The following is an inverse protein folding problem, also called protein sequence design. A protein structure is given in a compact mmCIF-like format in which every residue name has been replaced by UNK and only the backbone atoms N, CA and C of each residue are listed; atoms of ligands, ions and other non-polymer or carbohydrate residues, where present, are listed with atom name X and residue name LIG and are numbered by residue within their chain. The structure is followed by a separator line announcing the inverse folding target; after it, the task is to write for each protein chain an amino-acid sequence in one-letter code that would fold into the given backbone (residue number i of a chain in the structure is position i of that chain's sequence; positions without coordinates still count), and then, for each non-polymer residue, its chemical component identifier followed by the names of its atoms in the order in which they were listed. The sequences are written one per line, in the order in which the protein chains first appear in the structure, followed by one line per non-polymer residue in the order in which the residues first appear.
data_IF_768814751521
#
_entry.id   IF_768814751521
#
_cell.length_a   1.000
_cell.length_b   1.000
_cell.length_c   1.000
_cell.angle_alpha   90.00
_cell.angle_beta   90.00
_cell.angle_gamma   90.00
#
_symmetry.space_group_name_H-M   'P 1'
#
loop_
_entity.id
_entity.type
_entity.pdbx_description
1 polymer ?
#
# COMPACT_ATOMS: atom_id res chain seq x y z
N UNK A 1 3.39 -13.14 9.94
CA UNK A 1 2.72 -13.22 11.79
C UNK A 1 2.40 -11.73 12.18
N UNK A 2 0.86 -12.00 12.63
CA UNK A 2 0.42 -10.53 12.83
C UNK A 2 0.53 -10.82 14.49
N UNK A 3 0.95 -9.29 15.00
CA UNK A 3 0.33 -8.90 16.27
C UNK A 3 -0.21 -7.71 16.74
N UNK A 4 -0.63 -7.92 17.86
CA UNK A 4 -1.00 -6.17 18.43
C UNK A 4 -0.40 -5.92 19.25
N UNK A 5 -0.39 -4.69 19.90
CA UNK A 5 0.83 -3.88 20.13
C UNK A 5 0.19 -2.50 20.94
N UNK A 6 -0.01 -2.88 22.35
CA UNK A 6 -0.60 -2.31 23.39
C UNK A 6 0.37 -0.58 23.73
N UNK A 7 -0.35 -0.05 24.23
CA UNK A 7 0.10 1.14 24.70
C UNK A 7 1.77 1.28 25.16
N UNK A 8 1.73 0.71 26.13
CA UNK A 8 2.87 -0.23 27.13
C UNK A 8 4.23 -0.89 25.84
N UNK A 9 3.60 -0.71 24.64
CA UNK A 9 4.79 -2.07 23.78
C UNK A 9 4.63 -3.36 23.89
N UNK A 10 3.63 -3.61 24.62
CA UNK A 10 3.55 -5.48 24.63
C UNK A 10 3.38 -5.72 23.54
N UNK A 11 3.71 -7.38 22.88
CA UNK A 11 3.19 -7.77 21.56
C UNK A 11 2.51 -8.51 22.11
N UNK A 12 1.04 -9.11 21.10
CA UNK A 12 0.44 -10.23 21.57
C UNK A 12 -0.13 -10.39 20.06
N UNK A 13 0.66 -12.22 20.52
CA UNK A 13 0.25 -12.82 19.05
C UNK A 13 -1.19 -12.39 18.58
N UNK A 14 -1.75 -12.31 16.98
CA UNK A 14 -2.89 -12.68 17.15
C UNK A 14 -3.50 -13.79 15.81
N UNK A 15 -2.62 -13.86 14.52
CA UNK A 15 -2.51 -15.02 14.07
C UNK A 15 -1.40 -15.10 12.91
N UNK A 16 -1.56 -16.04 12.11
CA UNK A 16 -0.34 -16.36 11.16
C UNK A 16 -1.10 -17.09 9.75
N UNK A 17 -1.00 -16.08 8.84
CA UNK A 17 -1.32 -16.28 7.56
C UNK A 17 -0.56 -16.82 6.49
N UNK A 18 -0.48 -18.51 6.43
CA UNK A 18 -0.12 -18.88 5.83
C UNK A 18 -0.04 -18.78 4.05
N UNK A 19 -0.07 -17.47 3.48
CA UNK A 19 0.08 -17.22 1.91
C UNK A 19 0.91 -16.31 2.11
N UNK A 20 1.21 -15.46 0.75
CA UNK A 20 1.26 -14.17 0.51
C UNK A 20 0.31 -13.31 1.20
N UNK A 21 1.17 -11.83 1.41
CA UNK A 21 -0.19 -11.23 2.14
C UNK A 21 -0.35 -9.86 1.10
N UNK A 22 -0.93 -9.10 0.98
CA UNK A 22 -1.76 -8.42 -0.77
C UNK A 22 -0.35 -7.08 0.14
N UNK A 23 0.10 -7.03 0.82
CA UNK A 23 0.86 -6.24 1.13
C UNK A 23 2.55 -6.10 1.07
N UNK A 24 2.60 -7.72 0.62
CA UNK A 24 4.22 -7.91 0.64
C UNK A 24 5.23 -6.55 0.32
N UNK A 25 4.71 -5.76 -0.82
CA UNK A 25 5.66 -5.20 -1.42
C UNK A 25 6.31 -4.09 -0.90
N UNK A 26 5.35 -3.55 0.66
CA UNK A 26 6.58 -2.68 0.77
C UNK A 26 7.74 -3.35 1.78
N UNK A 27 7.48 -4.75 1.98
CA UNK A 27 8.44 -6.00 2.85
C UNK A 27 9.83 -5.37 1.29
N UNK A 28 9.18 -6.57 0.37
CA UNK A 28 10.09 -6.25 -0.75
C UNK A 28 10.69 -4.99 -1.04
N UNK A 29 10.11 -3.37 -0.83
CA UNK A 29 11.15 -2.31 -1.35
C UNK A 29 12.16 -1.55 -0.18
N UNK A 30 11.77 -2.06 1.04
CA UNK A 30 12.53 -2.00 2.08
C UNK A 30 13.60 -2.87 2.38
N UNK A 31 13.84 -4.44 1.66
CA UNK A 31 14.61 -5.09 2.37
C UNK A 31 15.47 -5.22 0.56
N UNK A 32 15.28 -5.01 -0.44
CA UNK A 32 15.41 -5.21 -1.47
C UNK A 32 15.77 -6.56 -2.08
N UNK A 33 14.37 -7.47 -1.78
CA UNK A 33 14.36 -8.61 -1.91
C UNK A 33 12.80 -9.21 -2.53
N UNK A 34 12.69 -10.11 -3.36
CA UNK A 34 11.80 -10.79 -4.34
C UNK A 34 11.13 -11.96 -3.54
N UNK A 35 9.87 -11.80 -2.87
CA UNK A 35 9.22 -12.48 -2.12
C UNK A 35 8.48 -13.79 -2.70
N UNK A 36 7.87 -13.39 -4.00
CA UNK A 36 7.48 -14.19 -5.00
C UNK A 36 8.55 -14.96 -5.56
N UNK A 37 9.75 -14.60 -6.22
CA UNK A 37 10.67 -15.71 -6.72
C UNK A 37 11.22 -16.43 -5.58
N UNK A 38 11.23 -16.38 -4.59
CA UNK A 38 12.00 -17.19 -3.49
C UNK A 38 10.46 -18.18 -2.93
N UNK A 39 9.09 -17.67 -2.77
CA UNK A 39 8.92 -18.65 -2.67
C UNK A 39 8.21 -19.85 -4.20
N UNK A 40 8.85 -19.41 -5.43
CA UNK A 40 8.82 -20.18 -6.57
C UNK A 40 10.00 -21.07 -6.74
N UNK A 41 11.61 -20.61 -6.00
CA UNK A 41 12.45 -21.35 -5.64
C UNK A 41 11.88 -22.52 -4.81
N UNK A 42 12.08 -21.88 -3.61
CA UNK A 42 11.49 -22.76 -2.53
C UNK A 42 10.49 -24.25 -2.66
N UNK A 43 9.68 -23.55 -3.13
CA UNK A 43 8.23 -24.82 -4.01
C UNK A 43 8.95 -25.61 -4.94
N UNK A 44 10.20 -25.42 -5.84
CA UNK A 44 11.26 -25.89 -6.90
C UNK A 44 12.34 -27.11 -5.72
N UNK A 45 11.95 -26.44 -4.79
CA UNK A 45 13.01 -27.60 -3.58
C UNK A 45 14.60 -26.61 -3.45
N UNK A 46 14.29 -25.39 -3.99
CA UNK A 46 15.83 -24.64 -4.05
C UNK A 46 15.30 -24.19 -2.21
N UNK A 47 16.75 -24.41 -1.37
CA UNK A 47 16.73 -24.13 -0.17
C UNK A 47 17.01 -22.22 -0.23
N UNK A 48 16.12 -21.89 0.58
CA UNK A 48 16.38 -20.49 1.14
C UNK A 48 17.92 -20.61 1.32
N UNK A 49 18.30 -18.97 0.80
CA UNK A 49 19.80 -18.63 1.15
C UNK A 49 20.50 -18.58 2.17
N UNK A 50 19.40 -18.31 3.04
CA UNK A 50 19.80 -17.77 4.50
C UNK A 50 20.53 -16.73 4.57
N UNK A 51 20.34 -15.88 4.08
CA UNK A 51 21.08 -14.54 4.64
C UNK A 51 19.89 -13.34 5.16
N UNK A 52 20.61 -12.95 6.47
CA UNK A 52 19.33 -11.54 7.25
C UNK A 52 19.12 -10.77 6.71
N UNK A 53 17.64 -10.41 6.12
CA UNK A 53 17.63 -9.19 5.37
C UNK A 53 16.51 -8.23 6.54
N UNK A 54 17.51 -6.81 6.55
CA UNK A 54 17.09 -5.62 7.50
C UNK A 54 16.74 -4.74 6.66
N UNK A 55 15.01 -3.95 7.38
CA UNK A 55 14.87 -2.74 6.33
C UNK A 55 15.52 -1.54 6.11
N UNK A 56 16.26 -1.14 5.07
CA UNK A 56 16.81 -0.08 4.74
C UNK A 56 16.46 1.14 4.46
N UNK A 57 15.10 1.16 3.74
CA UNK A 57 14.25 2.41 3.25
C UNK A 57 12.91 2.10 4.26
N UNK A 58 12.08 3.28 3.98
CA UNK A 58 10.52 3.44 4.07
C UNK A 58 10.27 3.06 3.30
N UNK A 59 8.62 2.41 3.02
CA UNK A 59 7.91 1.78 2.16
C UNK A 59 6.30 2.46 2.72
N UNK A 60 5.65 3.23 2.05
CA UNK A 60 4.05 3.03 1.94
C UNK A 60 3.50 2.27 0.89
N UNK A 61 2.61 1.81 1.36
CA UNK A 61 1.27 0.98 0.09
C UNK A 61 0.06 2.06 0.60
N UNK A 62 -0.91 1.96 -0.27
CA UNK A 62 -1.96 2.37 -0.42
C UNK A 62 -2.87 1.32 -1.63
N UNK A 63 -4.09 0.77 -1.01
CA UNK A 63 -5.06 0.18 -2.06
C UNK A 63 -5.87 0.55 -2.54
N UNK A 64 -5.89 1.08 -3.75
CA UNK A 64 -6.35 1.92 -4.62
C UNK A 64 -8.05 0.37 -5.26
N UNK A 65 -8.65 1.31 -4.58
CA UNK A 65 -10.15 0.61 -4.73
C UNK A 65 -11.00 0.86 -5.79
N UNK A 66 -11.88 0.47 -6.43
CA UNK A 66 -13.08 1.35 -7.02
C UNK A 66 -14.14 0.95 -6.03
N UNK A 67 -14.46 2.24 -5.32
CA UNK A 67 -15.09 2.48 -4.27
C UNK A 67 -15.45 3.93 -4.08
N UNK A 68 -16.54 4.88 -3.66
CA UNK A 68 -16.67 5.80 -3.09
C UNK A 68 -16.47 6.09 -2.04
N UNK A 69 -15.68 6.98 -1.51
CA UNK A 69 -15.41 7.05 0.10
C UNK A 69 -16.22 8.03 0.19
N UNK A 70 -17.06 8.88 0.06
CA UNK A 70 -18.50 9.88 0.58
C UNK A 70 -19.48 9.14 0.59
N UNK A 71 -20.00 7.91 -0.19
CA UNK A 71 -20.58 7.21 0.17
C UNK A 71 -20.27 6.00 0.80
N UNK A 72 -20.20 5.85 1.86
CA UNK A 72 -19.40 4.65 3.02
C UNK A 72 -18.56 3.65 2.43
N UNK A 73 -17.91 3.99 1.08
CA UNK A 73 -16.76 3.20 1.08
C UNK A 73 -18.14 2.17 -0.32
N UNK A 74 -19.10 2.37 -0.93
CA UNK A 74 -20.02 1.78 -1.82
C UNK A 74 -19.49 0.97 -3.15
N UNK A 75 -19.22 -0.25 -3.43
CA UNK A 75 -18.13 -0.07 -4.50
C UNK A 75 -19.14 0.36 -5.44
N UNK A 76 -17.99 0.42 -6.85
CA UNK A 76 -18.18 1.48 -7.99
C UNK A 76 -17.30 0.50 -9.10
N UNK A 77 -18.57 -0.09 -9.49
CA UNK A 77 -18.05 -1.28 -10.94
C UNK A 77 -18.15 -0.06 -11.68
N UNK A 78 -17.18 -0.28 -13.41
CA UNK A 78 -17.66 0.70 -14.17
C UNK A 78 -16.60 0.31 -15.31
N UNK A 79 -16.39 0.85 -16.39
CA UNK A 79 -15.72 1.04 -17.40
C UNK A 79 -14.71 2.30 -16.93
N UNK A 80 -13.27 1.82 -17.21
CA UNK A 80 -12.32 2.97 -16.94
C UNK A 80 -11.89 3.32 -18.17
N UNK A 81 -12.58 4.87 -18.42
CA UNK A 81 -12.69 5.35 -19.92
C UNK A 81 -11.34 6.01 -19.81
N UNK A 82 -10.38 6.83 -18.57
CA UNK A 82 -9.16 6.50 -19.04
C UNK A 82 -8.41 6.48 -17.57
N UNK A 83 -7.25 6.02 -17.96
CA UNK A 83 -6.14 5.89 -17.38
C UNK A 83 -4.57 6.40 -17.11
N UNK A 84 -4.30 6.65 -16.23
CA UNK A 84 -2.89 7.21 -16.16
C UNK A 84 -2.29 6.90 -14.82
N UNK A 85 -1.40 6.19 -15.15
CA UNK A 85 -0.51 5.66 -13.83
C UNK A 85 0.55 6.50 -13.63
N UNK A 86 0.31 6.81 -12.31
CA UNK A 86 1.72 7.70 -11.76
C UNK A 86 3.27 6.65 -12.02
N UNK A 87 3.90 7.84 -12.15
CA UNK A 87 5.58 7.02 -11.65
C UNK A 87 6.50 7.98 -11.40
N UNK A 88 7.86 7.36 -11.65
CA UNK A 88 9.21 8.81 -11.32
C UNK A 88 9.66 7.19 -10.40
N UNK A 89 11.08 7.77 -9.62
CA UNK A 89 11.54 7.17 -8.72
C UNK A 89 11.19 6.85 -7.56
N UNK A 90 11.20 5.86 -7.31
CA UNK A 90 10.34 4.66 -5.78
C UNK A 90 8.65 5.52 -6.11
N UNK A 91 8.92 5.06 -7.10
CA UNK A 91 6.92 5.03 -7.27
C UNK A 91 6.61 3.25 -8.16
N UNK A 92 6.47 2.39 -7.14
CA UNK A 92 5.83 1.27 -8.05
C UNK A 92 4.52 1.43 -7.77
N UNK A 93 3.87 0.78 -8.89
CA UNK A 93 2.32 0.03 -9.24
C UNK A 93 2.43 -1.03 -9.34
N UNK A 94 1.50 -1.92 -8.79
CA UNK A 94 1.12 -3.48 -9.30
C UNK A 94 -0.58 -3.35 -9.85
N UNK A 95 -0.99 -3.34 -10.67
CA UNK A 95 -2.08 -3.04 -11.13
C UNK A 95 -2.44 -4.47 -12.65
N UNK A 96 -3.78 -4.68 -12.59
CA UNK A 96 -4.42 -5.09 -13.57
C UNK A 96 -5.17 -4.67 -14.47
N UNK A 97 -5.58 -3.84 -14.10
CA UNK A 97 -6.48 -2.74 -15.02
C UNK A 97 -5.78 -1.76 -16.14
N UNK A 98 -6.54 -1.06 -17.08
CA UNK A 98 -5.82 -0.68 -18.38
C UNK A 98 -6.46 0.26 -18.89
N UNK A 99 -6.53 1.47 -19.70
CA UNK A 99 -7.59 2.25 -20.15
C UNK A 99 -8.86 1.30 -20.77
N UNK A 100 -10.06 1.15 -20.72
CA UNK A 100 -10.77 0.38 -21.49
C UNK A 100 -11.40 -0.86 -20.50
N UNK A 101 -10.69 -1.10 -19.83
CA UNK A 101 -10.87 -2.13 -18.79
C UNK A 101 -12.76 -1.83 -17.61
N UNK A 102 -13.51 -3.36 -17.85
CA UNK A 102 -14.66 -3.17 -17.31
C UNK A 102 -14.38 -3.79 -15.60
N UNK A 103 -14.63 -3.21 -14.81
CA UNK A 103 -14.52 -3.27 -13.70
C UNK A 103 -16.00 -4.31 -13.05
N UNK A 104 -15.62 -5.71 -13.05
CA UNK A 104 -16.72 -6.53 -12.16
C UNK A 104 -17.21 -6.32 -10.81
N UNK A 105 -18.34 -6.29 -10.76
CA UNK A 105 -19.17 -6.40 -9.30
C UNK A 105 -18.97 -7.66 -8.76
N UNK A 106 -18.46 -8.80 -9.13
CA UNK A 106 -18.22 -10.14 -8.70
C UNK A 106 -17.01 -10.41 -7.80
N UNK A 107 -15.82 -9.38 -7.95
CA UNK A 107 -14.70 -9.84 -7.05
C UNK A 107 -14.52 -8.44 -6.59
N UNK A 108 -13.21 -8.68 -5.10
CA UNK A 108 -12.67 -7.44 -5.00
C UNK A 108 -12.76 -6.45 -5.43
N UNK A 109 -12.68 -4.91 -4.91
CA UNK A 109 -12.91 -3.45 -5.54
C UNK A 109 -11.52 -2.97 -5.59
N UNK A 110 -10.21 -3.98 -5.39
CA UNK A 110 -8.86 -3.14 -5.38
C UNK A 110 -8.55 -3.72 -6.46
N UNK A 111 -8.52 -2.38 -7.23
CA UNK A 111 -7.88 -2.08 -8.78
C UNK A 111 -6.12 -1.91 -8.91
N UNK A 112 -5.70 -1.60 -8.27
CA UNK A 112 -4.28 -0.95 -7.72
C UNK A 112 -3.77 -1.03 -6.71
N UNK A 113 -2.12 -1.16 -6.50
CA UNK A 113 -1.52 -1.27 -5.06
C UNK A 113 -0.56 0.34 -5.71
N UNK A 114 -0.67 1.40 -4.94
CA UNK A 114 0.46 2.13 -5.08
C UNK A 114 1.62 1.75 -3.95
N UNK A 115 2.83 2.22 -4.37
CA UNK A 115 3.51 1.80 -3.41
C UNK A 115 4.92 2.78 -3.86
N UNK A 116 5.19 3.67 -2.65
CA UNK A 116 6.14 4.89 -2.31
C UNK A 116 7.14 4.28 -1.74
N UNK A 117 8.24 4.55 -2.07
CA UNK A 117 9.92 4.58 -0.86
C UNK A 117 10.54 5.25 -1.26
N UNK A 118 11.12 5.24 -0.18
CA UNK A 118 11.96 6.86 0.24
C UNK A 118 13.84 6.56 -0.42
N UNK A 119 14.62 6.74 -1.08
CA UNK A 119 15.20 6.84 -1.81
C UNK A 119 16.76 7.53 -1.12
N UNK A 120 16.62 8.06 -0.01
CA UNK A 120 17.59 8.88 0.42
C UNK A 120 17.98 8.19 1.88
N UNK A 121 19.13 8.91 2.22
CA UNK A 121 19.63 8.16 3.69
C UNK A 121 18.90 8.52 4.63
N UNK A 122 19.47 8.61 5.47
CA UNK A 122 19.07 9.62 6.67
C UNK A 122 17.88 8.53 8.28
N UNK A 123 17.74 9.29 8.88
CA UNK A 123 16.67 9.24 9.90
C UNK A 123 15.54 8.23 9.68
N UNK A 124 14.89 7.32 10.46
CA UNK A 124 13.42 6.92 10.61
C UNK A 124 12.47 7.77 9.47
N UNK A 125 12.87 9.03 10.45
CA UNK A 125 11.10 10.07 10.07
C UNK A 125 11.55 10.76 8.76
N UNK A 126 12.86 10.84 8.73
CA UNK A 126 13.41 11.49 6.92
C UNK A 126 12.86 11.17 6.17
N UNK A 127 12.88 9.55 5.87
CA UNK A 127 12.69 8.37 5.36
C UNK A 127 11.61 8.05 5.54
N UNK A 128 10.48 7.92 6.13
CA UNK A 128 9.28 8.18 6.49
C UNK A 128 8.37 9.58 5.50
N UNK A 129 9.07 11.12 6.18
CA UNK A 129 8.65 11.98 5.08
C UNK A 129 8.57 11.84 3.91
N UNK A 130 9.51 11.60 3.39
CA UNK A 130 10.27 11.24 2.35
C UNK A 130 9.05 10.17 1.31
N UNK A 131 8.32 9.19 1.84
CA UNK A 131 7.68 8.17 1.31
C UNK A 131 6.26 8.71 1.32
N UNK A 132 5.89 9.59 1.89
CA UNK A 132 4.53 10.19 2.25
C UNK A 132 4.77 10.88 1.41
N UNK A 133 5.39 12.14 0.81
CA UNK A 133 5.89 12.96 -0.27
C UNK A 133 5.67 12.65 -1.61
N UNK A 134 6.35 11.53 -1.34
CA UNK A 134 6.49 10.63 -2.82
C UNK A 134 4.50 10.14 -3.26
N UNK A 135 3.91 9.85 -1.64
CA UNK A 135 2.85 9.09 -2.01
C UNK A 135 1.65 10.44 -2.19
N UNK A 136 1.95 11.29 -1.95
CA UNK A 136 0.95 12.47 -2.01
C UNK A 136 1.01 13.02 -3.82
N UNK A 137 2.18 13.15 -4.39
CA UNK A 137 2.38 13.39 -5.70
C UNK A 137 1.83 12.20 -6.35
N UNK A 138 2.13 10.93 -6.04
CA UNK A 138 1.64 9.72 -6.79
C UNK A 138 0.35 9.38 -7.19
N UNK A 139 -0.49 9.61 -5.81
CA UNK A 139 -2.03 10.20 -5.96
C UNK A 139 -2.57 11.10 -6.83
N UNK A 140 -1.85 12.42 -6.48
CA UNK A 140 -2.37 13.31 -7.49
C UNK A 140 -1.93 13.17 -8.52
N UNK A 141 -1.00 12.60 -9.56
CA UNK A 141 -0.80 11.82 -10.54
C UNK A 141 -1.47 11.35 -11.09
N UNK A 142 -2.35 9.69 -10.28
CA UNK A 142 -3.04 9.13 -10.72
C UNK A 142 -4.40 9.42 -11.03
N UNK A 143 -4.30 9.55 -12.36
CA UNK A 143 -5.69 9.72 -13.01
C UNK A 143 -6.67 8.44 -13.35
N UNK A 144 -7.68 8.15 -13.15
CA UNK A 144 -8.47 7.29 -13.48
C UNK A 144 -10.24 7.78 -13.84
N UNK A 145 -10.55 7.55 -14.73
CA UNK A 145 -12.26 7.83 -14.91
C UNK A 145 -13.26 6.81 -15.40
N UNK A 146 -14.32 7.55 -14.94
CA UNK A 146 -15.14 6.23 -15.35
C UNK A 146 -15.63 5.36 -14.52
N UNK A 147 -15.21 5.58 -12.91
CA UNK A 147 -15.73 4.98 -12.10
C UNK A 147 -14.73 5.66 -10.32
N UNK A 148 -15.87 5.75 -9.40
CA UNK A 148 -14.88 6.11 -8.17
C UNK A 148 -14.17 5.12 -7.52
N UNK A 149 -13.23 6.04 -6.79
CA UNK A 149 -11.68 5.82 -6.31
C UNK A 149 -11.62 6.02 -4.73
N UNK A 150 -10.81 5.31 -3.74
CA UNK A 150 -10.23 5.31 -2.65
C UNK A 150 -8.98 6.75 -3.07
N UNK A 151 -8.85 7.25 -4.05
CA UNK A 151 -7.67 7.93 -4.17
C UNK A 151 -7.65 9.43 -3.61
N UNK A 152 -9.14 9.94 -3.63
CA UNK A 152 -9.03 11.50 -2.59
C UNK A 152 -8.54 10.97 -1.17
N UNK A 153 -9.30 10.03 -1.09
CA UNK A 153 -9.42 9.39 0.40
C UNK A 153 -7.54 9.46 0.70
N UNK A 154 -7.05 8.56 0.22
CA UNK A 154 -5.71 8.24 0.41
C UNK A 154 -5.35 9.58 0.33
N UNK A 155 -5.22 10.55 -0.37
CA UNK A 155 -4.71 11.95 -0.89
C UNK A 155 -4.93 12.76 0.94
N UNK A 156 -6.23 12.57 1.21
CA UNK A 156 -6.42 13.35 2.69
C UNK A 156 -5.57 13.00 3.56
N UNK A 157 -5.77 11.69 3.99
CA UNK A 157 -4.96 10.56 4.62
C UNK A 157 -3.45 11.19 4.53
N UNK A 158 -2.81 11.34 3.74
CA UNK A 158 -1.27 11.84 3.34
C UNK A 158 -1.25 13.22 4.30
N UNK A 159 -1.85 14.60 4.23
CA UNK A 159 -2.40 15.30 4.67
C UNK A 159 -2.85 15.41 5.97
N UNK A 160 -3.13 14.65 6.80
CA UNK A 160 -3.20 14.36 8.07
C UNK A 160 -2.15 14.36 9.37
N UNK A 161 -2.39 15.54 10.04
CA UNK A 161 -1.13 15.41 11.10
C UNK A 161 -0.39 14.24 12.02
N UNK A 162 -1.65 13.55 12.23
CA UNK A 162 -1.65 12.64 13.56
C UNK A 162 -1.14 11.19 12.56
N UNK A 163 -1.17 11.35 11.50
CA UNK A 163 -0.53 9.94 9.93
C UNK A 163 0.51 10.75 10.09
N UNK A 164 1.17 11.87 9.50
CA UNK A 164 2.31 12.45 9.32
C UNK A 164 2.96 12.41 10.65
N UNK A 165 2.71 12.21 12.36
CA UNK A 165 3.45 11.99 13.30
C UNK A 165 3.85 10.57 13.65
N UNK A 166 3.13 9.44 12.93
CA UNK A 166 2.93 8.17 13.16
C UNK A 166 2.61 8.13 14.23
N UNK A 167 1.37 8.58 14.88
CA UNK A 167 0.11 8.82 16.05
C UNK A 167 -1.02 8.41 15.72
N UNK A 168 -1.26 6.88 15.24
CA UNK A 168 -2.61 6.11 14.95
C UNK A 168 -2.78 5.08 16.09
N UNK A 169 -3.91 4.73 16.09
CA UNK A 169 -4.38 3.11 16.34
C UNK A 169 -5.01 2.28 15.35
N UNK A 170 -5.64 1.26 15.62
CA UNK A 170 -6.79 0.94 14.96
C UNK A 170 -7.99 1.70 14.62
N UNK A 171 -8.69 2.28 15.63
CA UNK A 171 -9.52 3.09 15.79
C UNK A 171 -9.34 4.93 14.93
N UNK A 172 -8.35 4.68 14.04
CA UNK A 172 -7.72 6.07 13.69
C UNK A 172 -9.07 6.77 12.40
N UNK A 173 -9.45 5.85 11.87
CA UNK A 173 -10.46 6.23 11.03
C UNK A 173 -11.76 6.68 11.70
N UNK A 174 -12.32 5.77 12.47
CA UNK A 174 -13.24 6.11 13.34
C UNK A 174 -13.30 7.45 14.01
N UNK A 175 -11.84 7.67 14.46
CA UNK A 175 -11.31 9.38 15.20
C UNK A 175 -11.61 10.12 14.39
N UNK A 176 -11.06 10.00 13.07
CA UNK A 176 -10.84 11.47 12.21
C UNK A 176 -12.26 11.27 11.25
N UNK A 177 -13.09 11.12 11.67
CA UNK A 177 -14.47 11.18 10.34
C UNK A 177 -13.79 11.90 9.20
N UNK A 178 -13.02 10.78 8.45
CA UNK A 178 -13.19 10.73 7.32
C UNK A 178 -14.25 9.86 6.10
#
# INVERSE_FOLDING_TARGET
VEFLVDSDRNFYFMEMNTRIQVEHPITEQVIDYDLIKEQIKVAAGIKVSGNDYYPKLHSIECRINAEDPDNNFRPSPGKITNLHLPGGQGVRVDTHVYSGYTISPNYDSMIAKIITTSQSGGTYDQKRKEAINKMRRALDEFVIEGIKTTIPFHRKLMDNEDYIKGVYTTKFMEENNF
#
